data_IF_158010243043
#
_entry.id   IF_158010243043
#
_cell.length_a   1.000
_cell.length_b   1.000
_cell.length_c   1.000
_cell.angle_alpha   90.00
_cell.angle_beta   90.00
_cell.angle_gamma   90.00
#
_symmetry.space_group_name_H-M   'P 1'
#
loop_
_entity.id
_entity.type
_entity.pdbx_description
1 polymer ?
#
# COMPACT_ATOMS: atom_id res chain seq x y z
N UNK A 1 10.04 10.68 23.36
CA UNK A 1 10.46 9.90 22.54
C UNK A 1 11.38 11.36 21.24
N UNK A 2 12.70 11.41 21.11
CA UNK A 2 13.10 11.85 20.11
C UNK A 2 12.83 11.84 18.60
N UNK A 3 12.89 12.94 17.38
CA UNK A 3 12.63 12.32 16.32
C UNK A 3 12.94 11.16 15.65
N UNK A 4 14.41 10.24 16.14
CA UNK A 4 15.09 9.06 15.23
C UNK A 4 14.39 8.02 16.12
N UNK A 5 14.04 8.20 17.39
CA UNK A 5 13.07 7.33 18.48
C UNK A 5 11.83 6.88 17.32
N UNK A 6 11.13 7.65 17.31
CA UNK A 6 9.51 8.23 16.26
C UNK A 6 9.47 7.37 14.74
N UNK A 7 10.94 7.92 13.92
CA UNK A 7 11.12 7.09 12.84
C UNK A 7 11.66 5.60 12.75
N UNK A 8 12.15 5.42 14.09
CA UNK A 8 12.10 3.89 14.18
C UNK A 8 11.32 3.01 14.51
N UNK A 9 10.26 3.44 15.27
CA UNK A 9 8.97 3.46 15.49
C UNK A 9 7.71 3.16 14.36
N UNK A 10 7.72 3.98 13.43
CA UNK A 10 7.52 3.86 12.41
C UNK A 10 8.24 2.67 11.08
N UNK A 11 9.54 2.89 11.33
CA UNK A 11 9.91 1.43 10.69
C UNK A 11 9.82 0.23 11.37
N UNK A 12 9.91 0.40 12.11
CA UNK A 12 9.38 -1.39 12.99
C UNK A 12 7.69 -1.47 12.46
N UNK A 13 7.30 -0.66 12.83
CA UNK A 13 5.86 -0.85 12.02
C UNK A 13 5.33 -1.46 10.36
N UNK A 14 6.74 -0.70 9.74
CA UNK A 14 6.41 -1.01 8.29
C UNK A 14 6.73 -2.52 8.21
N UNK A 15 8.40 -2.46 8.86
CA UNK A 15 9.11 -4.00 9.28
C UNK A 15 7.95 -5.39 9.58
N UNK A 16 7.45 -5.02 10.43
CA UNK A 16 6.09 -5.87 11.02
C UNK A 16 4.44 -5.98 10.04
N UNK A 17 4.27 -5.35 9.22
CA UNK A 17 3.14 -5.62 8.49
C UNK A 17 3.92 -5.88 6.97
N UNK A 18 5.21 -5.74 6.53
CA UNK A 18 5.30 -6.26 5.52
C UNK A 18 5.94 -7.82 5.83
N UNK A 19 6.42 -8.18 6.97
CA UNK A 19 6.67 -9.70 7.21
C UNK A 19 5.18 -10.35 7.41
N UNK A 20 4.31 -9.65 7.94
CA UNK A 20 2.78 -10.50 8.13
C UNK A 20 2.22 -9.91 6.76
N UNK A 21 2.35 -9.73 5.60
CA UNK A 21 1.84 -10.07 4.24
C UNK A 21 2.89 -10.54 3.69
N UNK A 22 4.33 -11.36 3.79
CA UNK A 22 5.35 -12.01 3.27
C UNK A 22 6.00 -11.08 2.08
N UNK A 23 5.91 -9.85 2.55
CA UNK A 23 6.55 -9.25 1.91
C UNK A 23 8.09 -8.71 1.99
N UNK A 24 8.76 -8.57 1.05
CA UNK A 24 10.67 -7.83 1.54
C UNK A 24 10.72 -6.80 2.48
N UNK A 25 11.10 -6.50 3.39
CA UNK A 25 10.84 -5.24 4.13
C UNK A 25 11.94 -4.26 2.84
N UNK A 26 11.33 -2.95 3.17
CA UNK A 26 11.42 -1.70 2.40
C UNK A 26 11.86 -0.54 3.87
N UNK A 27 12.96 0.43 3.46
CA UNK A 27 13.51 1.16 4.50
C UNK A 27 12.68 2.66 4.06
N UNK A 28 11.81 3.28 5.50
CA UNK A 28 11.28 4.25 4.94
C UNK A 28 12.20 5.63 4.39
N UNK A 29 11.43 6.26 3.44
CA UNK A 29 12.51 7.71 2.58
C UNK A 29 11.74 8.91 3.42
N UNK A 30 12.28 9.56 4.33
CA UNK A 30 11.88 10.35 5.20
C UNK A 30 12.28 11.67 4.13
N UNK A 31 10.91 12.26 3.85
CA UNK A 31 11.13 13.82 3.34
C UNK A 31 10.41 15.42 4.41
N UNK A 32 11.18 15.71 4.00
CA UNK A 32 10.15 17.23 4.75
C UNK A 32 9.77 18.44 3.99
N UNK A 33 8.29 18.46 3.99
CA UNK A 33 7.76 19.22 3.73
C UNK A 33 6.64 20.21 4.84
N UNK A 34 6.85 21.38 4.70
CA UNK A 34 5.77 21.92 5.20
C UNK A 34 4.17 22.12 4.53
N UNK A 35 3.15 22.36 5.25
CA UNK A 35 1.56 23.13 4.76
C UNK A 35 1.78 23.99 3.65
N UNK A 36 1.41 24.02 2.52
CA UNK A 36 1.11 24.74 1.59
C UNK A 36 0.90 26.07 2.02
N UNK A 37 0.85 27.25 1.21
CA UNK A 37 -0.43 28.13 1.47
C UNK A 37 -1.49 27.98 1.46
N UNK A 38 -2.07 27.01 1.34
CA UNK A 38 -3.84 26.73 1.20
C UNK A 38 -4.23 25.42 2.48
N UNK A 39 -2.85 25.22 2.87
CA UNK A 39 -2.81 23.98 4.43
C UNK A 39 -2.79 22.81 3.70
N UNK A 40 -3.05 22.64 2.69
CA UNK A 40 -2.17 20.94 2.69
C UNK A 40 -0.71 20.92 2.27
N UNK A 41 -0.79 19.49 2.62
CA UNK A 41 0.45 18.73 3.27
C UNK A 41 -0.14 17.00 2.83
N UNK A 42 1.11 16.78 2.18
CA UNK A 42 1.76 15.12 1.96
C UNK A 42 1.95 14.25 3.55
N UNK A 43 1.15 13.54 3.64
CA UNK A 43 1.67 12.31 4.74
C UNK A 43 2.53 11.65 4.73
N UNK A 44 2.05 10.74 3.64
CA UNK A 44 3.32 9.91 3.34
C UNK A 44 2.66 9.11 1.71
N UNK A 45 3.34 8.43 1.03
CA UNK A 45 3.19 7.67 -0.26
C UNK A 45 3.89 6.45 -0.51
N UNK A 46 2.85 5.72 -0.82
CA UNK A 46 3.44 4.31 -2.04
C UNK A 46 3.58 4.22 -3.36
N UNK A 47 4.95 4.19 -3.71
CA UNK A 47 5.17 3.60 -5.12
C UNK A 47 5.17 2.70 -5.52
N UNK A 48 4.76 2.32 -6.60
CA UNK A 48 4.46 0.41 -6.88
C UNK A 48 5.80 0.60 -7.36
N UNK A 49 6.02 1.50 -8.86
CA UNK A 49 6.92 1.51 -9.69
C UNK A 49 8.41 1.39 -9.21
N UNK A 50 8.92 1.68 -7.96
CA UNK A 50 9.67 2.32 -7.17
C UNK A 50 10.19 1.25 -5.88
N UNK A 51 9.03 0.74 -5.52
CA UNK A 51 9.09 -0.14 -4.48
C UNK A 51 9.63 1.02 -3.21
N UNK A 52 8.93 1.90 -3.91
CA UNK A 52 8.90 3.01 -2.36
C UNK A 52 8.23 3.38 -1.31
N UNK A 53 8.31 3.68 0.14
CA UNK A 53 7.35 3.96 1.34
C UNK A 53 8.01 5.71 1.75
N UNK A 54 7.42 6.79 1.52
CA UNK A 54 7.55 7.89 1.68
C UNK A 54 7.11 8.00 2.63
N UNK A 55 7.92 9.24 4.04
CA UNK A 55 6.73 9.39 5.09
C UNK A 55 7.23 10.98 5.49
N UNK A 56 6.29 11.70 5.56
CA UNK A 56 7.04 13.38 5.96
C UNK A 56 7.30 13.29 7.07
N UNK A 57 8.13 14.00 7.50
CA UNK A 57 9.16 14.31 8.42
C UNK A 57 8.63 15.30 9.59
N UNK A 58 8.02 16.36 8.83
CA UNK A 58 7.52 17.34 9.37
C UNK A 58 6.50 16.78 10.61
N UNK A 59 5.67 16.08 10.00
CA UNK A 59 4.66 15.27 10.71
C UNK A 59 4.98 14.49 11.98
N UNK A 60 5.81 13.83 12.53
CA UNK A 60 6.65 12.59 13.19
C UNK A 60 5.76 12.97 14.56
N UNK A 61 5.27 14.22 14.81
CA UNK A 61 4.82 14.14 15.93
C UNK A 61 2.63 13.91 15.86
N UNK A 62 2.29 14.35 15.06
CA UNK A 62 0.99 13.69 14.37
C UNK A 62 0.90 12.62 14.60
N UNK A 63 -0.53 12.05 15.26
CA UNK A 63 -0.71 10.63 15.62
C UNK A 63 -1.08 9.90 14.34
N UNK A 64 -1.61 11.26 13.40
CA UNK A 64 -2.33 10.36 11.74
C UNK A 64 -1.27 9.90 11.45
N UNK A 65 0.26 10.52 11.64
CA UNK A 65 1.14 9.73 10.85
C UNK A 65 1.58 8.57 10.92
N UNK A 66 1.55 7.73 11.69
CA UNK A 66 1.37 6.36 12.40
C UNK A 66 -0.10 5.30 11.72
N UNK A 67 -1.02 6.19 11.61
CA UNK A 67 -2.36 5.74 10.73
C UNK A 67 -1.88 5.43 9.01
N UNK A 68 -1.30 6.75 8.74
CA UNK A 68 -0.95 7.01 7.04
C UNK A 68 0.41 5.65 7.02
N UNK A 69 1.18 5.53 7.78
CA UNK A 69 2.49 4.67 7.33
C UNK A 69 1.52 2.81 7.16
N UNK A 70 0.85 3.07 7.61
CA UNK A 70 -0.10 1.52 7.75
C UNK A 70 -0.98 1.75 6.27
N UNK A 71 -1.48 2.88 6.35
CA UNK A 71 -2.59 3.60 4.77
C UNK A 71 -1.30 2.54 3.84
N UNK A 72 -0.09 3.31 3.82
CA UNK A 72 0.61 3.13 2.64
C UNK A 72 1.15 1.98 2.52
N UNK A 73 1.73 0.77 3.55
CA UNK A 73 1.21 -0.68 3.70
C UNK A 73 1.11 -1.26 3.02
N UNK A 74 -0.45 -0.49 2.93
CA UNK A 74 -1.37 -1.70 2.49
C UNK A 74 -1.69 -1.06 1.43
N UNK A 75 -1.34 0.01 0.60
CA UNK A 75 -1.49 0.15 -0.77
C UNK A 75 -0.27 -0.67 -0.93
N UNK A 76 1.12 -1.12 -0.51
CA UNK A 76 2.10 -2.00 -1.34
C UNK A 76 1.50 -3.46 -0.69
N UNK A 77 1.18 -4.44 0.15
CA UNK A 77 0.07 -5.27 -0.29
C UNK A 77 -0.78 -5.45 -1.10
N UNK A 78 -1.45 -4.53 -1.48
CA UNK A 78 -2.59 -4.66 -2.45
C UNK A 78 -1.70 -5.10 -3.80
N UNK A 79 -0.78 -4.44 -4.26
CA UNK A 79 -0.36 -4.13 -5.51
C UNK A 79 0.39 -5.20 -5.39
N UNK A 80 1.39 -6.06 -4.34
CA UNK A 80 2.01 -7.28 -4.50
C UNK A 80 0.89 -8.45 -4.91
N UNK A 81 -0.37 -8.29 -3.92
CA UNK A 81 -1.54 -9.63 -4.51
C UNK A 81 -1.91 -9.35 -5.52
N UNK A 82 -2.53 -7.94 -6.24
CA UNK A 82 -2.07 -7.82 -7.63
C UNK A 82 -1.51 -8.74 -8.68
N UNK A 83 -0.46 -8.33 -8.23
CA UNK A 83 1.10 -8.90 -9.11
C UNK A 83 0.99 -10.68 -9.35
N UNK A 84 0.81 -10.85 -7.79
CA UNK A 84 1.12 -12.50 -7.91
C UNK A 84 -0.20 -12.99 -8.28
N UNK A 85 -1.42 -12.51 -8.54
CA UNK A 85 -2.67 -13.51 -9.06
C UNK A 85 -2.45 -12.71 -10.77
N UNK A 86 -1.80 -11.67 -11.30
CA UNK A 86 -1.61 -11.67 -12.51
C UNK A 86 -1.29 -12.28 -13.63
N UNK A 87 -0.86 -13.61 -13.33
CA UNK A 87 -0.24 -14.71 -14.03
C UNK A 87 0.97 -14.49 -14.65
N UNK A 88 1.89 -15.41 -14.53
CA UNK A 88 3.09 -15.61 -15.14
C UNK A 88 3.07 -16.36 -16.63
N UNK A 89 4.27 -15.64 -17.20
CA UNK A 89 4.14 -16.12 -18.13
C UNK A 89 4.84 -17.75 -18.68
N UNK A 90 5.32 -18.59 -17.42
CA UNK A 90 4.92 -20.14 -17.33
C UNK A 90 4.08 -20.58 -16.85
N UNK A 91 2.66 -19.77 -16.66
CA UNK A 91 1.34 -20.79 -16.12
C UNK A 91 0.86 -21.53 -16.96
N UNK A 92 1.12 -22.10 -18.05
CA UNK A 92 0.68 -22.96 -18.71
C UNK A 92 1.33 -24.12 -18.73
N UNK A 93 2.70 -24.72 -17.79
CA UNK A 93 3.84 -25.37 -17.63
C UNK A 93 2.80 -26.23 -16.37
N UNK A 94 2.44 -27.45 -16.00
CA UNK A 94 1.81 -28.24 -15.42
C UNK A 94 2.54 -28.53 -13.73
N UNK A 95 3.52 -28.06 -13.45
CA UNK A 95 4.19 -27.94 -12.21
C UNK A 95 4.40 -26.27 -11.65
N UNK A 96 3.96 -25.61 -12.51
CA UNK A 96 4.12 -24.07 -11.76
C UNK A 96 2.65 -23.91 -11.54
N UNK A 97 1.97 -23.27 -10.17
CA UNK A 97 1.03 -23.18 -9.82
C UNK A 97 0.15 -21.33 -10.46
N UNK A 98 -0.68 -21.93 -11.80
CA UNK A 98 -1.23 -20.45 -11.80
C UNK A 98 -2.06 -19.80 -10.55
N UNK A 99 -2.63 -18.97 -11.50
CA UNK A 99 -3.16 -17.74 -10.31
C UNK A 99 -4.09 -18.09 -9.88
N UNK A 100 -4.95 -19.14 -9.70
CA UNK A 100 -6.07 -19.47 -8.49
C UNK A 100 -5.50 -20.25 -7.18
N UNK A 101 -4.37 -20.74 -7.66
CA UNK A 101 -3.55 -21.53 -6.62
C UNK A 101 -3.12 -19.98 -5.69
N UNK A 102 -2.72 -18.73 -5.90
CA UNK A 102 -2.19 -17.82 -5.55
C UNK A 102 -3.40 -16.96 -4.71
N UNK A 103 -4.37 -17.26 -5.54
CA UNK A 103 -6.30 -16.34 -4.96
C UNK A 103 -6.26 -18.03 -3.89
N UNK A 104 -6.08 -18.68 -3.45
CA UNK A 104 -6.20 -19.80 -2.20
C UNK A 104 -5.33 -19.31 -1.21
N UNK A 105 -4.28 -19.15 -1.82
CA UNK A 105 -3.11 -18.85 -1.15
C UNK A 105 -3.08 -17.00 -0.30
N UNK A 106 -3.82 -16.55 -0.76
CA UNK A 106 -4.20 -15.24 -0.33
C UNK A 106 -5.48 -15.33 0.82
N UNK A 107 -6.11 -15.65 0.14
CA UNK A 107 -7.36 -15.81 0.64
C UNK A 107 -7.06 -16.45 2.26
N UNK A 108 -6.18 -18.00 2.10
CA UNK A 108 -6.28 -18.76 3.58
C UNK A 108 -5.27 -17.94 4.47
N UNK A 109 -3.95 -17.55 3.97
CA UNK A 109 -3.12 -16.56 4.48
C UNK A 109 -3.18 -15.20 5.30
N UNK A 110 -4.34 -14.16 4.59
CA UNK A 110 -4.55 -13.22 4.80
C UNK A 110 -6.10 -12.57 5.00
N UNK A 111 -7.16 -13.62 4.90
CA UNK A 111 -8.45 -13.65 4.79
C UNK A 111 -8.85 -12.59 3.60
N UNK A 112 -8.18 -12.45 2.54
CA UNK A 112 -8.45 -11.47 2.08
C UNK A 112 -9.05 -12.29 -0.03
N UNK A 113 -10.36 -12.06 -0.21
CA UNK A 113 -11.16 -12.61 -1.34
C UNK A 113 -10.56 -12.14 -2.57
N UNK A 114 -10.55 -12.80 -3.55
CA UNK A 114 -10.37 -13.15 -5.04
C UNK A 114 -11.49 -11.60 -5.23
N UNK A 115 -12.84 -11.58 -4.83
CA UNK A 115 -13.01 -10.43 -5.50
C UNK A 115 -12.54 -8.79 -5.07
N UNK A 116 -12.08 -9.09 -3.44
CA UNK A 116 -11.26 -7.90 -3.03
C UNK A 116 -10.09 -7.73 -4.06
N UNK A 117 -8.59 -8.69 -4.55
CA UNK A 117 -7.88 -8.36 -5.40
C UNK A 117 -8.13 -7.80 -6.71
N UNK A 118 -9.38 -8.77 -7.33
CA UNK A 118 -9.95 -8.63 -8.42
C UNK A 118 -10.45 -7.13 -8.81
N UNK A 119 -11.13 -6.34 -7.33
CA UNK A 119 -11.58 -4.93 -7.16
C UNK A 119 -10.78 -3.83 -7.41
N UNK A 120 -9.45 -4.13 -6.74
CA UNK A 120 -8.31 -3.60 -6.52
C UNK A 120 -7.45 -3.29 -8.03
N UNK A 121 -7.19 -4.65 -8.82
CA UNK A 121 -6.78 -4.73 -9.71
C UNK A 121 -8.09 -4.12 -11.06
N UNK A 122 -9.12 -4.11 -10.70
CA UNK A 122 -10.33 -3.12 -12.04
C UNK A 122 -9.94 -1.66 -11.00
N UNK A 123 -9.99 -1.48 -9.83
CA UNK A 123 -9.71 0.02 -9.80
C UNK A 123 -8.51 0.71 -10.43
N UNK A 124 -7.34 -0.10 -10.43
CA UNK A 124 -6.29 0.59 -10.82
C UNK A 124 -5.91 0.49 -12.78
N UNK A 125 -6.91 -0.09 -12.94
CA UNK A 125 -6.45 -0.39 -14.36
C UNK A 125 -6.92 1.23 -15.52
N UNK A 126 -5.96 1.38 -16.67
CA UNK A 126 -6.32 2.66 -16.75
C UNK A 126 -7.67 3.57 -17.26
N UNK A 127 -7.68 4.69 -16.52
CA UNK A 127 -9.05 5.34 -16.87
C UNK A 127 -10.14 5.19 -15.33
N UNK A 128 -9.96 4.15 -14.36
CA UNK A 128 -10.72 3.84 -13.70
C UNK A 128 -10.32 4.41 -12.05
N UNK A 129 -9.07 4.97 -11.86
CA UNK A 129 -8.77 5.25 -10.89
C UNK A 129 -8.65 7.11 -10.76
N UNK A 130 -9.35 7.31 -9.70
CA UNK A 130 -9.55 8.42 -9.60
C UNK A 130 -8.83 9.51 -8.71
N UNK A 131 -7.91 10.39 -9.06
CA UNK A 131 -7.34 11.46 -8.60
C UNK A 131 -7.87 12.10 -7.30
N UNK A 132 -7.42 12.50 -6.07
CA UNK A 132 -8.07 13.16 -5.44
C UNK A 132 -8.18 15.00 -5.73
N UNK A 133 -6.96 15.38 -6.63
CA UNK A 133 -7.48 16.64 -7.34
C UNK A 133 -8.87 16.80 -8.07
N UNK A 134 -9.22 15.18 -8.49
CA UNK A 134 -10.31 15.61 -9.53
C UNK A 134 -12.03 15.80 -8.78
N UNK A 135 -11.97 14.37 -7.90
CA UNK A 135 -13.30 14.37 -7.19
C UNK A 135 -12.50 13.52 -5.61
N UNK A 136 -12.46 14.50 -4.62
CA UNK A 136 -11.66 13.65 -3.32
C UNK A 136 -13.20 12.88 -2.65
N UNK A 137 -13.90 13.48 -3.20
CA UNK A 137 -14.78 12.35 -2.41
C UNK A 137 -14.76 10.79 -2.70
N UNK A 138 -15.12 10.54 -4.07
CA UNK A 138 -14.86 9.79 -5.10
C UNK A 138 -13.32 8.95 -5.15
N UNK A 139 -12.68 9.69 -4.97
CA UNK A 139 -10.86 8.96 -4.54
C UNK A 139 -11.35 8.35 -3.27
N UNK A 140 -12.04 8.72 -2.57
CA UNK A 140 -12.02 8.22 -0.74
C UNK A 140 -12.58 7.22 -0.93
N UNK A 141 -13.73 7.10 -1.71
CA UNK A 141 -14.74 5.74 -1.89
C UNK A 141 -13.97 4.56 -2.40
N UNK A 142 -13.06 4.84 -3.19
CA UNK A 142 -12.52 4.04 -4.45
C UNK A 142 -12.17 2.92 -3.36
N UNK A 143 -12.33 1.64 -3.78
CA UNK A 143 -11.45 0.57 -3.45
C UNK A 143 -10.94 -0.05 -2.85
N UNK A 144 -9.65 0.44 -3.10
CA UNK A 144 -7.92 0.21 -2.90
C UNK A 144 -8.27 1.53 -1.46
N UNK A 145 -8.43 2.83 -1.61
CA UNK A 145 -8.96 3.78 -0.46
C UNK A 145 -9.71 3.32 0.55
N UNK A 146 -11.11 2.44 0.55
CA UNK A 146 -11.89 1.81 1.77
C UNK A 146 -11.07 0.84 1.98
N UNK A 147 -10.17 -0.24 1.25
CA UNK A 147 -9.09 -1.04 2.30
C UNK A 147 -8.35 -0.66 3.06
N UNK A 148 -7.79 0.16 1.95
CA UNK A 148 -6.48 0.69 3.16
C UNK A 148 -6.98 1.52 4.28
N UNK A 149 -7.89 1.10 4.86
CA UNK A 149 -8.60 2.69 6.01
C UNK A 149 -8.57 2.30 7.75
#
# INVERSE_FOLDING_TARGET
MTPEQKKAVLQEMVDQEFERYGMDPVDISFFYEEPDENGMITYGSWSDGDGELRMNEYLLYSPDLALTTVHEVRHAAQHEFVEQTEGGMWDWLPWVDGPEADYERIEEGHGITREEVEAWRENNEPGNYISPEDDYEGYRDQPVEVDAR
#
